data_IF_543938505168
#
_entry.id   IF_543938505168
#
_cell.length_a   1.000
_cell.length_b   1.000
_cell.length_c   1.000
_cell.angle_alpha   90.00
_cell.angle_beta   90.00
_cell.angle_gamma   90.00
#
_symmetry.space_group_name_H-M   'P 1'
#
loop_
_entity.id
_entity.type
_entity.pdbx_description
1 polymer ?
#
# COMPACT_ATOMS: atom_id res chain seq x y z
N UNK A 1 -41.88 3.44 -12.86
CA UNK A 1 -40.77 3.60 -13.68
C UNK A 1 -40.67 3.25 -14.81
N UNK A 2 -40.78 3.55 -15.92
CA UNK A 2 -40.10 3.21 -17.03
C UNK A 2 -38.70 2.64 -17.33
N UNK A 3 -38.62 1.35 -17.89
CA UNK A 3 -37.55 0.69 -17.93
C UNK A 3 -36.10 1.56 -18.78
N UNK A 4 -36.53 2.35 -19.88
CA UNK A 4 -35.42 3.63 -20.47
C UNK A 4 -35.26 4.09 -19.85
N UNK A 5 -35.77 5.02 -18.63
CA UNK A 5 -35.09 6.12 -17.43
C UNK A 5 -34.41 5.58 -16.48
N UNK A 6 -34.25 4.07 -16.52
CA UNK A 6 -33.67 3.50 -15.06
C UNK A 6 -32.58 2.89 -15.82
N UNK A 7 -32.49 3.09 -16.90
CA UNK A 7 -30.89 2.62 -17.66
C UNK A 7 -30.59 4.09 -17.78
N UNK A 8 -30.76 5.17 -18.42
CA UNK A 8 -30.07 6.61 -18.57
C UNK A 8 -30.03 6.94 -16.99
N UNK A 9 -30.59 6.81 -16.39
CA UNK A 9 -30.55 6.95 -14.75
C UNK A 9 -28.72 6.12 -14.20
N UNK A 10 -28.87 5.24 -14.33
CA UNK A 10 -28.05 4.49 -14.24
C UNK A 10 -26.59 4.84 -14.17
N UNK A 11 -26.55 4.70 -16.40
CA UNK A 11 -25.21 5.25 -16.54
C UNK A 11 -25.06 6.48 -16.57
N UNK A 12 -25.70 7.65 -16.19
CA UNK A 12 -25.34 8.73 -15.59
C UNK A 12 -24.53 8.64 -13.93
N UNK A 13 -25.32 8.03 -13.53
CA UNK A 13 -24.91 7.68 -12.11
C UNK A 13 -23.16 6.89 -12.44
N UNK A 14 -23.21 5.77 -12.95
CA UNK A 14 -22.21 5.11 -13.25
C UNK A 14 -21.05 6.24 -13.40
N UNK A 15 -21.05 7.04 -14.74
CA UNK A 15 -20.07 7.45 -14.92
C UNK A 15 -19.71 9.17 -14.40
N UNK A 16 -20.21 9.45 -13.31
CA UNK A 16 -20.48 10.20 -12.26
C UNK A 16 -20.55 10.51 -10.92
N UNK A 17 -21.00 10.01 -10.21
CA UNK A 17 -21.07 9.70 -9.01
C UNK A 17 -20.41 8.57 -9.10
N UNK A 18 -21.06 7.01 -9.43
CA UNK A 18 -19.94 6.06 -9.32
C UNK A 18 -18.07 5.58 -9.16
N UNK A 19 -18.13 6.96 -10.27
CA UNK A 19 -16.46 7.12 -10.44
C UNK A 19 -16.12 7.56 -9.62
N UNK A 20 -16.90 8.77 -8.43
CA UNK A 20 -16.32 9.55 -7.59
C UNK A 20 -15.68 8.72 -6.37
N UNK A 21 -17.18 7.24 -5.92
CA UNK A 21 -16.84 6.34 -5.10
C UNK A 21 -15.95 5.42 -5.23
N UNK A 22 -15.79 5.36 -6.26
CA UNK A 22 -14.59 3.93 -6.92
C UNK A 22 -13.25 4.77 -6.34
N UNK A 23 -12.72 5.70 -6.97
CA UNK A 23 -12.06 6.86 -6.37
C UNK A 23 -11.43 7.06 -5.00
N UNK A 24 -12.84 7.32 -4.18
CA UNK A 24 -12.47 7.41 -2.81
C UNK A 24 -12.48 6.03 -2.33
N UNK A 25 -12.60 5.09 -2.85
CA UNK A 25 -12.37 3.51 -2.02
C UNK A 25 -11.11 3.35 -2.47
N UNK A 26 -10.58 3.80 -3.92
CA UNK A 26 -9.02 3.76 -4.11
C UNK A 26 -8.01 4.50 -3.48
N UNK A 27 -8.06 5.74 -2.90
CA UNK A 27 -7.81 6.90 -1.64
C UNK A 27 -7.30 5.80 -0.62
N UNK A 28 -8.37 5.46 0.19
CA UNK A 28 -8.98 4.99 1.10
C UNK A 28 -7.71 3.78 1.64
N UNK A 29 -7.60 2.56 0.54
CA UNK A 29 -6.75 1.53 0.53
C UNK A 29 -5.75 1.92 0.36
N UNK A 30 -4.43 3.08 -0.11
CA UNK A 30 -3.56 3.94 -0.25
C UNK A 30 -3.35 4.38 1.10
N UNK A 31 -4.03 5.29 1.54
CA UNK A 31 -4.41 5.76 3.12
C UNK A 31 -4.12 4.85 4.32
N UNK A 32 -5.15 3.98 3.73
CA UNK A 32 -4.54 2.24 4.88
C UNK A 32 -3.26 1.74 4.85
N UNK A 33 -2.36 1.74 3.31
CA UNK A 33 -1.45 0.90 3.47
C UNK A 33 0.00 2.00 4.00
N UNK A 34 -0.71 3.24 3.89
CA UNK A 34 0.51 3.70 4.63
C UNK A 34 0.04 4.29 5.78
N UNK A 35 -0.64 4.18 6.58
CA UNK A 35 -0.53 3.94 8.04
C UNK A 35 -0.69 2.70 8.78
N UNK A 36 -1.02 1.24 7.89
CA UNK A 36 -0.90 -0.05 8.22
C UNK A 36 0.84 -0.06 8.58
N UNK A 37 1.44 0.05 7.23
CA UNK A 37 2.81 -0.12 7.37
C UNK A 37 3.40 1.23 8.51
N UNK A 38 3.23 2.29 8.68
CA UNK A 38 3.45 3.49 9.34
C UNK A 38 4.92 3.93 8.53
N UNK A 39 4.66 4.24 7.12
CA UNK A 39 5.44 4.41 6.26
C UNK A 39 6.29 5.89 7.00
N UNK A 40 5.77 7.14 7.30
CA UNK A 40 6.16 8.17 8.40
C UNK A 40 7.39 7.50 9.29
N UNK A 41 7.13 6.61 10.13
CA UNK A 41 7.56 6.49 11.00
C UNK A 41 9.10 5.50 10.57
N UNK A 42 8.77 4.36 9.89
CA UNK A 42 10.00 3.47 9.10
C UNK A 42 11.32 4.66 8.71
N UNK A 43 10.94 5.67 7.59
CA UNK A 43 11.21 6.68 7.49
C UNK A 43 12.10 7.34 8.24
N UNK A 44 11.48 7.98 9.05
CA UNK A 44 12.12 8.87 10.24
C UNK A 44 13.06 7.85 11.44
N UNK A 45 12.79 7.13 11.62
CA UNK A 45 13.53 5.59 12.31
C UNK A 45 14.34 4.55 11.48
N UNK A 46 14.91 4.87 10.40
CA UNK A 46 15.84 3.86 9.77
C UNK A 46 17.29 4.00 10.21
N UNK A 47 17.83 4.93 10.36
CA UNK A 47 18.84 5.38 11.11
C UNK A 47 19.04 5.06 11.98
N UNK A 48 17.88 5.16 13.18
CA UNK A 48 17.90 4.87 14.98
C UNK A 48 18.59 3.92 15.16
N UNK A 49 18.86 3.52 16.45
CA UNK A 49 19.84 2.60 16.81
C UNK A 49 18.42 1.79 17.23
N UNK A 50 19.04 0.31 16.90
CA UNK A 50 17.11 -0.60 16.85
C UNK A 50 17.82 -1.19 18.83
N UNK A 51 17.02 -0.81 19.13
CA UNK A 51 16.11 -0.88 21.20
C UNK A 51 17.30 -0.21 21.44
N UNK A 52 16.95 0.14 22.83
CA UNK A 52 17.60 0.60 23.94
C UNK A 52 19.03 0.21 24.46
N UNK A 53 19.62 -0.33 23.23
CA UNK A 53 20.75 -1.16 23.61
C UNK A 53 21.81 -0.53 23.41
N UNK A 54 22.52 0.56 23.85
CA UNK A 54 23.03 1.73 23.90
C UNK A 54 24.41 1.31 25.14
N UNK A 55 25.22 0.69 25.07
CA UNK A 55 26.47 0.72 25.81
C UNK A 55 26.69 2.40 25.87
N UNK A 56 26.32 3.10 26.87
CA UNK A 56 26.77 4.10 27.63
C UNK A 56 28.47 4.52 27.50
N UNK A 57 29.00 5.25 26.77
CA UNK A 57 30.59 5.56 27.38
C UNK A 57 30.91 6.00 28.77
N UNK A 58 31.76 4.97 29.25
CA UNK A 58 31.81 5.21 30.46
C UNK A 58 32.55 6.09 30.64
N UNK A 59 32.94 6.42 32.09
CA UNK A 59 33.18 7.54 32.86
C UNK A 59 34.59 7.45 32.49
N UNK A 60 35.51 8.46 32.01
CA UNK A 60 37.06 8.27 32.16
C UNK A 60 37.77 8.11 30.42
N UNK A 61 38.72 8.75 29.65
CA UNK A 61 39.00 8.33 28.55
C UNK A 61 39.59 6.85 28.43
N UNK A 62 38.70 6.18 28.58
CA UNK A 62 39.52 4.98 28.06
C UNK A 62 39.52 4.17 26.36
N UNK A 63 40.21 4.35 25.50
CA UNK A 63 40.38 4.18 24.21
C UNK A 63 39.85 2.60 24.03
N UNK A 64 39.93 1.85 24.78
CA UNK A 64 39.46 0.48 24.05
C UNK A 64 37.98 0.17 24.21
N UNK A 65 37.28 0.61 25.76
CA UNK A 65 36.58 0.92 25.36
C UNK A 65 35.43 1.88 24.37
N UNK A 66 36.10 2.52 24.47
CA UNK A 66 35.01 3.73 23.46
C UNK A 66 35.11 3.55 22.27
N UNK A 67 36.26 2.32 21.28
CA UNK A 67 35.75 1.85 20.48
C UNK A 67 35.13 0.58 20.32
N UNK A 68 34.91 -0.17 21.32
CA UNK A 68 34.34 -1.68 21.41
C UNK A 68 32.88 -1.04 21.35
N UNK A 69 32.59 0.01 22.61
CA UNK A 69 30.77 0.60 22.67
C UNK A 69 30.52 1.00 21.20
N UNK A 70 31.93 1.85 20.12
CA UNK A 70 31.32 2.08 18.99
C UNK A 70 31.54 1.38 17.73
N UNK A 71 31.68 0.23 17.41
CA UNK A 71 31.26 -0.82 17.14
C UNK A 71 30.39 -1.28 17.28
N UNK A 72 29.62 -1.87 18.69
CA UNK A 72 28.59 -2.36 19.01
C UNK A 72 27.32 -1.43 18.23
N UNK A 73 27.29 -0.19 19.04
CA UNK A 73 26.21 1.03 18.20
C UNK A 73 26.34 0.77 16.32
N UNK A 74 27.00 0.83 16.03
CA UNK A 74 26.99 0.57 14.36
C UNK A 74 26.35 -0.49 14.26
N UNK A 75 26.93 -1.96 14.44
CA UNK A 75 26.11 -2.69 14.13
C UNK A 75 24.35 -2.91 14.80
N UNK A 76 24.27 -2.27 15.93
CA UNK A 76 23.19 -2.03 15.89
C UNK A 76 22.51 -1.20 15.29
N UNK A 77 22.75 0.17 14.81
CA UNK A 77 22.12 0.96 13.64
C UNK A 77 21.71 0.00 12.47
N UNK A 78 22.98 -0.87 12.39
CA UNK A 78 22.92 -1.65 10.44
C UNK A 78 21.74 -2.61 10.66
N UNK A 79 21.09 -3.23 11.61
CA UNK A 79 20.94 -4.23 11.71
C UNK A 79 19.36 -3.58 12.24
N UNK A 80 19.27 -2.64 12.44
CA UNK A 80 17.55 -1.61 12.60
C UNK A 80 17.45 -1.13 11.36
N UNK A 81 18.32 -0.56 10.24
CA UNK A 81 18.33 -0.03 8.83
C UNK A 81 18.31 -1.26 8.11
N UNK A 82 18.12 -1.96 8.41
CA UNK A 82 18.18 -3.41 7.48
C UNK A 82 16.46 -4.28 7.93
N UNK A 83 16.30 -4.33 9.20
CA UNK A 83 15.27 -4.78 9.51
C UNK A 83 13.64 -3.41 9.14
N UNK A 84 13.95 -2.30 9.03
CA UNK A 84 13.48 -1.21 8.47
C UNK A 84 13.31 -1.02 7.35
N UNK A 85 14.91 -1.00 6.54
CA UNK A 85 14.88 -0.89 5.18
C UNK A 85 13.61 -1.99 4.37
N UNK A 86 13.65 -3.51 4.72
CA UNK A 86 13.38 -4.63 4.38
C UNK A 86 11.56 -4.45 4.88
N UNK A 87 11.26 -3.96 5.87
CA UNK A 87 9.95 -3.50 5.86
C UNK A 87 9.45 -2.28 4.82
N UNK A 88 10.05 -1.25 4.43
CA UNK A 88 9.91 -0.31 3.72
C UNK A 88 9.43 -0.78 2.43
N UNK A 89 10.85 -1.53 2.36
CA UNK A 89 10.09 -2.57 0.63
C UNK A 89 9.19 -3.32 -0.13
N UNK A 90 8.86 -4.03 1.26
CA UNK A 90 7.79 -4.74 1.02
C UNK A 90 6.55 -3.61 1.26
N UNK A 91 6.63 -2.21 2.41
CA UNK A 91 5.27 -1.57 1.83
C UNK A 91 5.28 -0.86 0.76
N UNK A 92 6.11 -0.48 -0.42
CA UNK A 92 6.19 0.30 -1.65
C UNK A 92 6.31 -1.09 -2.69
N UNK A 93 6.15 -2.31 -2.20
CA UNK A 93 5.49 -3.10 -3.25
C UNK A 93 4.03 -2.83 -2.83
N UNK A 94 3.65 -3.12 -1.84
CA UNK A 94 2.17 -3.28 -1.67
C UNK A 94 1.94 -1.94 -1.96
N UNK A 95 2.20 -0.94 -1.87
CA UNK A 95 1.68 0.41 -2.64
C UNK A 95 1.94 0.27 -3.95
N UNK A 96 2.70 -0.06 -4.52
CA UNK A 96 2.68 -0.26 -6.29
C UNK A 96 1.92 -1.27 -6.92
N UNK A 97 1.63 -2.46 -5.63
CA UNK A 97 0.49 -3.26 -6.31
C UNK A 97 -0.71 -2.86 -5.96
N UNK A 98 -1.25 -2.02 -4.96
CA UNK A 98 -2.29 -1.35 -5.01
C UNK A 98 -2.60 -0.57 -6.02
N UNK A 99 -1.66 0.14 -6.30
CA UNK A 99 -1.88 1.44 -7.35
C UNK A 99 -1.85 0.31 -8.46
N UNK A 100 -1.35 -0.66 -9.14
CA UNK A 100 -1.71 -0.97 -10.39
C UNK A 100 -3.22 -2.35 -10.16
N UNK A 101 -3.38 -2.60 -9.06
CA UNK A 101 -4.77 -3.21 -9.27
C UNK A 101 -6.06 -2.23 -9.18
N UNK A 102 -5.93 -1.09 -8.81
CA UNK A 102 -6.88 -0.30 -8.51
C UNK A 102 -6.99 0.31 -10.02
N UNK A 103 -6.02 0.78 -11.06
CA UNK A 103 -6.01 1.03 -12.45
C UNK A 103 -6.54 -0.32 -12.95
N UNK A 104 -6.55 -1.10 -12.52
CA UNK A 104 -7.16 -2.45 -13.23
C UNK A 104 -8.73 -2.39 -13.14
N UNK A 105 -8.95 -2.75 -11.94
CA UNK A 105 -10.36 -2.40 -11.34
C UNK A 105 -11.01 -1.20 -11.65
N UNK A 106 -10.57 0.12 -11.54
CA UNK A 106 -11.14 1.49 -12.82
C UNK A 106 -11.43 1.24 -14.07
N UNK A 107 -10.81 0.67 -14.62
CA UNK A 107 -10.84 0.16 -16.06
C UNK A 107 -11.74 -0.54 -15.79
N UNK A 108 -11.55 -1.76 -15.32
CA UNK A 108 -12.85 -2.61 -15.64
C UNK A 108 -14.15 -2.30 -15.30
N UNK A 109 -14.65 -1.33 -13.93
CA UNK A 109 -15.70 -0.57 -13.69
C UNK A 109 -15.78 0.33 -14.88
N UNK A 110 -14.80 1.16 -15.47
CA UNK A 110 -15.61 1.82 -16.86
C UNK A 110 -16.40 1.37 -17.58
N UNK A 111 -15.89 0.20 -17.97
CA UNK A 111 -16.26 -1.46 -19.04
C UNK A 111 -17.46 -2.24 -18.33
N UNK A 112 -17.84 -2.05 -17.31
CA UNK A 112 -18.44 -3.10 -16.67
C UNK A 112 -20.23 -2.62 -16.90
N UNK A 113 -20.53 -1.51 -17.50
CA UNK A 113 -22.24 -1.68 -18.25
C UNK A 113 -22.13 -2.52 -19.54
N UNK A 114 -20.71 -2.79 -20.40
CA UNK A 114 -20.94 -3.51 -21.45
C UNK A 114 -20.53 -4.90 -21.13
N UNK A 115 -19.18 -4.74 -20.42
CA UNK A 115 -18.67 -6.25 -19.97
C UNK A 115 -19.52 -7.25 -19.01
N UNK A 116 -20.29 -6.90 -17.91
CA UNK A 116 -20.72 -7.57 -17.34
C UNK A 116 -22.15 -8.67 -18.33
N UNK A 117 -22.94 -7.74 -19.01
CA UNK A 117 -23.83 -8.31 -20.18
C UNK A 117 -23.76 -9.02 -21.27
N UNK A 118 -22.59 -8.56 -21.59
CA UNK A 118 -21.34 -9.49 -22.46
C UNK A 118 -21.19 -11.17 -22.01
N UNK A 119 -20.44 -10.51 -20.83
CA UNK A 119 -19.82 -12.02 -20.21
C UNK A 119 -21.21 -12.93 -19.82
N UNK A 120 -22.23 -12.39 -19.40
CA UNK A 120 -23.38 -13.46 -19.20
C UNK A 120 -24.24 -13.91 -20.02
N UNK A 121 -23.89 -13.30 -21.08
CA UNK A 121 -25.02 -13.63 -22.74
C UNK A 121 -23.80 -14.72 -23.60
N UNK A 122 -22.24 -14.78 -23.16
CA UNK A 122 -20.90 -15.34 -23.30
C UNK A 122 -21.01 -16.63 -22.60
N UNK A 123 -21.21 -16.67 -21.37
CA UNK A 123 -21.32 -17.45 -20.54
C UNK A 123 -22.57 -18.28 -20.75
N UNK A 124 -23.37 -17.80 -20.76
CA UNK A 124 -24.88 -18.52 -21.11
C UNK A 124 -24.78 -19.62 -22.30
N UNK A 125 -24.06 -18.22 -23.78
CA UNK A 125 -24.15 -19.51 -24.87
C UNK A 125 -23.07 -20.71 -24.86
N UNK A 126 -22.53 -20.30 -24.45
CA UNK A 126 -21.21 -21.63 -23.90
C UNK A 126 -21.65 -23.29 -23.24
N UNK A 127 -22.69 -22.53 -22.52
CA UNK A 127 -23.44 -23.85 -21.93
C UNK A 127 -24.12 -24.63 -22.69
N UNK A 128 -24.75 -23.94 -23.96
CA UNK A 128 -25.42 -24.59 -24.57
C UNK A 128 -24.36 -25.01 -25.89
N UNK A 129 -23.55 -24.76 -26.26
CA UNK A 129 -22.30 -25.13 -27.20
C UNK A 129 -21.85 -26.73 -26.65
#
# INVERSE_FOLDING_TARGET
MNIPVIFFQYISWHYREGVKEVFKAWKNIHWFLYHFFSINILLRTLFKPFRRIREEYGRGFDPGKVAETLAVNIIMRAVGAFIRGALLLVAVAAELGAFVFGVLLFIYYLASPLLVPIGLIVGLALLFL
#
